data_IF_661146819814
#
_entry.id   IF_661146819814
#
_cell.length_a   1.000
_cell.length_b   1.000
_cell.length_c   1.000
_cell.angle_alpha   90.00
_cell.angle_beta   90.00
_cell.angle_gamma   90.00
#
_symmetry.space_group_name_H-M   'P 1'
#
loop_
_entity.id
_entity.type
_entity.pdbx_description
1 polymer ?
#
# COMPACT_ATOMS: atom_id res chain seq x y z
N UNK A 1 -9.32 -32.24 -20.73
CA UNK A 1 -10.22 -31.58 -19.78
C UNK A 1 -10.78 -30.19 -19.41
N UNK A 2 -11.97 -29.56 -20.00
CA UNK A 2 -12.11 -28.12 -20.05
C UNK A 2 -13.28 -27.79 -18.70
N UNK A 3 -12.45 -27.55 -17.65
CA UNK A 3 -13.46 -27.36 -16.90
C UNK A 3 -14.59 -26.07 -17.15
N UNK A 4 -15.79 -25.85 -16.80
CA UNK A 4 -16.95 -25.01 -17.35
C UNK A 4 -16.91 -24.18 -16.34
N UNK A 5 -16.91 -22.89 -16.09
CA UNK A 5 -17.44 -21.58 -15.16
C UNK A 5 -18.43 -21.68 -14.88
N UNK A 6 -19.16 -21.77 -13.77
CA UNK A 6 -20.43 -21.85 -13.57
C UNK A 6 -20.25 -20.35 -12.72
N UNK A 7 -21.53 -19.46 -13.96
CA UNK A 7 -21.70 -18.13 -13.20
C UNK A 7 -23.07 -17.96 -12.40
N UNK A 8 -22.46 -17.70 -10.93
CA UNK A 8 -23.75 -17.64 -10.16
C UNK A 8 -24.11 -16.08 -10.16
N UNK A 9 -25.60 -15.98 -10.91
CA UNK A 9 -26.39 -14.95 -10.40
C UNK A 9 -27.14 -14.86 -8.77
N UNK A 10 -26.54 -13.71 -8.23
CA UNK A 10 -27.18 -13.60 -7.31
C UNK A 10 -28.43 -12.32 -7.61
N UNK A 11 -29.72 -13.06 -7.74
CA UNK A 11 -31.04 -12.02 -7.56
C UNK A 11 -31.20 -11.96 -6.24
N UNK A 12 -31.09 -10.65 -5.57
CA UNK A 12 -31.30 -9.99 -4.57
C UNK A 12 -33.00 -9.60 -4.69
N UNK A 13 -33.95 -10.58 -3.94
CA UNK A 13 -35.13 -9.79 -3.54
C UNK A 13 -35.38 -9.71 -2.30
N UNK A 14 -35.39 -9.14 -2.12
CA UNK A 14 -35.29 -8.34 -0.25
C UNK A 14 -36.55 -8.99 0.80
N UNK A 15 -36.25 -9.06 1.94
CA UNK A 15 -36.73 -10.20 3.15
C UNK A 15 -38.34 -9.62 3.48
N UNK A 16 -38.56 -10.78 3.21
CA UNK A 16 -40.17 -11.32 4.35
C UNK A 16 -40.05 -10.43 6.03
N UNK A 17 -40.80 -10.19 6.50
CA UNK A 17 -41.10 -10.32 7.33
C UNK A 17 -42.53 -10.77 8.40
N UNK A 18 -42.30 -11.75 9.04
CA UNK A 18 -42.90 -12.26 10.09
C UNK A 18 -41.84 -13.16 11.35
N UNK A 19 -42.40 -12.24 12.59
CA UNK A 19 -41.96 -12.90 14.10
C UNK A 19 -41.56 -14.14 13.94
N UNK A 20 -40.31 -14.33 15.14
CA UNK A 20 -40.87 -15.23 16.17
C UNK A 20 -39.89 -16.58 16.34
N UNK A 21 -38.80 -16.81 16.64
CA UNK A 21 -38.76 -17.50 17.88
C UNK A 21 -36.97 -17.98 18.38
N UNK A 22 -36.52 -17.42 19.10
CA UNK A 22 -34.91 -17.58 19.86
C UNK A 22 -35.04 -19.18 20.06
N UNK A 23 -34.21 -20.11 19.33
CA UNK A 23 -33.74 -20.83 20.43
C UNK A 23 -32.13 -20.88 19.89
N UNK A 24 -31.16 -20.46 21.35
CA UNK A 24 -30.00 -20.91 21.61
C UNK A 24 -29.65 -22.07 21.21
N UNK A 25 -28.20 -22.12 20.27
CA UNK A 25 -27.35 -23.41 20.39
C UNK A 25 -27.08 -23.07 19.25
N UNK A 26 -25.59 -22.88 18.74
CA UNK A 26 -24.86 -23.14 17.86
C UNK A 26 -23.45 -21.68 17.64
N UNK A 27 -23.42 -21.13 18.95
CA UNK A 27 -22.02 -20.32 18.64
C UNK A 27 -20.79 -21.50 18.87
N UNK A 28 -20.48 -21.73 16.85
CA UNK A 28 -19.25 -22.12 16.67
C UNK A 28 -18.70 -20.72 15.97
N UNK A 29 -18.74 -19.51 16.56
CA UNK A 29 -17.42 -18.69 15.94
C UNK A 29 -16.08 -19.79 16.14
N UNK A 30 -15.86 -19.42 14.53
CA UNK A 30 -14.70 -20.44 14.29
C UNK A 30 -13.51 -19.28 14.96
N UNK A 31 -12.70 -19.80 15.59
CA UNK A 31 -11.92 -18.69 16.17
C UNK A 31 -10.59 -19.08 15.52
N UNK A 32 -10.34 -18.80 13.80
CA UNK A 32 -9.19 -18.90 13.25
C UNK A 32 -9.96 -18.54 12.18
N UNK A 33 -9.70 -17.10 11.24
CA UNK A 33 -8.10 -16.30 11.08
C UNK A 33 -8.66 -15.05 11.09
N UNK A 34 -7.66 -14.72 12.19
CA UNK A 34 -7.29 -12.75 11.60
C UNK A 34 -6.33 -13.03 10.67
N UNK A 35 -6.58 -13.31 9.30
CA UNK A 35 -5.89 -13.21 8.03
C UNK A 35 -6.57 -11.44 7.88
N UNK A 36 -5.52 -10.62 8.75
CA UNK A 36 -6.17 -8.97 8.32
C UNK A 36 -5.29 -9.43 7.00
N UNK A 37 -6.01 -9.08 5.78
CA UNK A 37 -6.01 -8.99 4.59
C UNK A 37 -4.67 -7.85 4.31
N UNK A 38 -3.50 -8.15 3.87
CA UNK A 38 -2.48 -7.52 4.03
C UNK A 38 -2.80 -6.98 2.06
N UNK A 39 -2.56 -5.62 2.04
CA UNK A 39 -2.45 -5.21 0.93
C UNK A 39 -1.18 -5.55 0.17
N UNK A 40 -1.61 -6.16 -1.00
CA UNK A 40 0.04 -6.69 -1.98
C UNK A 40 0.99 -5.91 -2.25
N UNK A 41 1.66 -6.06 -2.63
CA UNK A 41 3.19 -5.64 -2.55
C UNK A 41 3.20 -4.56 -3.56
N UNK A 42 2.62 -4.67 -4.71
CA UNK A 42 2.47 -3.85 -6.21
C UNK A 42 1.22 -2.50 -5.55
N UNK A 43 0.44 -2.45 -5.00
CA UNK A 43 -0.50 -1.57 -4.12
C UNK A 43 0.35 -0.60 -2.96
N UNK A 44 1.28 -1.18 -2.48
CA UNK A 44 2.63 -0.35 -1.21
C UNK A 44 3.51 0.09 -2.10
N UNK A 45 3.64 -0.17 -3.41
CA UNK A 45 4.65 0.18 -4.38
C UNK A 45 3.90 1.31 -4.69
N UNK A 46 2.98 1.08 -5.38
CA UNK A 46 1.87 2.26 -5.62
C UNK A 46 2.34 3.51 -4.77
N UNK A 47 1.37 3.29 -3.72
CA UNK A 47 1.31 4.28 -2.79
C UNK A 47 2.86 4.98 -2.26
N UNK A 48 3.71 3.91 -2.32
CA UNK A 48 4.92 4.76 -1.99
C UNK A 48 5.44 6.11 -3.19
N UNK A 49 4.73 5.45 -4.44
CA UNK A 49 5.28 6.76 -5.86
C UNK A 49 4.22 7.83 -5.57
N UNK A 50 2.92 7.37 -5.30
CA UNK A 50 2.51 8.76 -4.94
C UNK A 50 3.16 9.79 -3.73
N UNK A 51 3.42 9.22 -2.72
CA UNK A 51 4.12 9.67 -1.98
C UNK A 51 5.14 9.93 -2.31
N UNK A 52 6.44 10.06 -2.86
CA UNK A 52 7.32 10.60 -3.31
C UNK A 52 6.93 11.81 -3.92
N UNK A 53 6.29 11.60 -5.21
CA UNK A 53 5.78 12.36 -5.78
C UNK A 53 5.11 13.06 -5.29
N UNK A 54 3.99 13.80 -4.43
CA UNK A 54 3.82 14.74 -4.02
C UNK A 54 4.72 15.35 -2.78
N UNK A 55 5.60 14.87 -2.06
CA UNK A 55 6.56 15.39 -1.42
C UNK A 55 7.86 16.14 -2.53
N UNK A 56 8.30 15.28 -3.51
CA UNK A 56 9.20 15.95 -4.08
C UNK A 56 9.31 16.71 -5.53
N UNK A 57 10.00 17.73 -5.56
CA UNK A 57 9.46 18.76 -6.61
C UNK A 57 10.10 17.82 -7.97
N UNK A 58 9.62 17.99 -8.94
CA UNK A 58 10.26 17.50 -10.58
C UNK A 58 10.75 16.77 -10.18
N UNK A 59 10.52 15.72 -10.36
CA UNK A 59 11.16 14.07 -10.24
C UNK A 59 11.48 13.97 -11.55
N UNK A 60 12.82 13.63 -11.97
CA UNK A 60 13.11 13.32 -13.53
C UNK A 60 13.13 11.85 -13.39
N UNK A 61 13.63 10.95 -12.83
CA UNK A 61 13.62 9.61 -12.71
C UNK A 61 13.61 9.03 -11.22
N UNK A 62 13.00 7.91 -10.88
CA UNK A 62 12.70 7.42 -9.75
C UNK A 62 12.73 5.68 -10.05
N UNK A 63 13.81 5.15 -9.25
CA UNK A 63 13.87 4.26 -9.28
C UNK A 63 13.32 3.25 -7.89
N UNK A 64 13.07 2.39 -7.80
CA UNK A 64 12.39 1.63 -6.71
C UNK A 64 13.88 0.78 -6.13
N UNK A 65 14.36 0.68 -5.47
CA UNK A 65 15.83 -0.49 -4.85
C UNK A 65 15.08 -1.61 -4.59
N UNK A 66 14.60 -1.74 -3.47
CA UNK A 66 13.74 -2.69 -2.55
C UNK A 66 12.47 -2.94 -1.92
N UNK A 67 12.03 -3.29 -1.77
CA UNK A 67 10.63 -3.76 -0.77
C UNK A 67 10.48 -4.68 -0.24
N UNK A 68 10.75 -4.48 1.18
CA UNK A 68 10.61 -5.22 2.20
C UNK A 68 9.57 -5.25 3.15
N UNK A 69 9.07 -6.53 3.91
CA UNK A 69 7.68 -6.30 5.14
C UNK A 69 9.01 -6.42 5.69
N UNK A 70 8.45 -4.96 6.61
CA UNK A 70 9.21 -5.73 8.09
C UNK A 70 7.87 -5.10 9.62
N UNK A 71 8.52 -5.33 10.60
CA UNK A 71 7.63 -5.29 11.54
C UNK A 71 7.79 -4.10 12.54
N UNK A 72 6.85 -3.24 12.91
CA UNK A 72 7.19 -1.98 13.36
C UNK A 72 6.28 -1.71 14.64
N UNK A 73 6.62 -2.21 15.65
CA UNK A 73 5.87 -2.08 17.15
C UNK A 73 5.22 -3.59 16.34
N UNK A 74 3.75 -3.39 16.76
CA UNK A 74 2.94 -4.19 16.51
C UNK A 74 2.15 -4.39 15.42
N UNK A 75 2.74 -3.66 14.62
CA UNK A 75 2.06 -3.86 13.01
C UNK A 75 3.37 -4.21 11.77
N UNK A 76 2.39 -4.62 10.81
CA UNK A 76 3.77 -5.17 9.83
C UNK A 76 3.44 -3.86 9.00
N UNK A 77 4.81 -3.15 8.18
CA UNK A 77 4.97 -2.47 7.07
C UNK A 77 5.68 -2.82 6.19
N UNK A 78 5.52 -2.30 4.81
CA UNK A 78 6.35 -2.30 4.08
C UNK A 78 7.37 -1.00 3.85
N UNK A 79 8.59 -1.78 4.11
CA UNK A 79 9.51 -0.80 4.04
C UNK A 79 9.88 -0.27 1.93
N UNK A 80 9.35 0.40 1.63
CA UNK A 80 10.01 0.61 0.40
C UNK A 80 11.25 1.79 0.08
N UNK A 81 12.29 1.77 -0.51
CA UNK A 81 13.76 2.12 -0.67
C UNK A 81 13.57 2.17 -2.03
N UNK A 82 13.71 4.72 -2.41
CA UNK A 82 13.69 4.15 -3.63
C UNK A 82 15.14 5.34 -3.72
N UNK A 83 15.45 5.44 -5.01
CA UNK A 83 16.32 6.49 -5.59
C UNK A 83 15.44 7.30 -6.44
N UNK A 84 15.83 8.80 -6.09
CA UNK A 84 15.25 9.62 -6.78
C UNK A 84 15.94 10.85 -7.18
N UNK A 85 15.75 10.73 -8.45
CA UNK A 85 16.78 11.87 -9.20
C UNK A 85 15.49 13.59 -9.10
N UNK A 86 16.03 14.43 -8.73
CA UNK A 86 14.95 15.55 -8.72
C UNK A 86 16.06 16.78 -9.18
N UNK A 87 14.96 17.88 -9.81
CA UNK A 87 15.53 18.71 -10.82
C UNK A 87 15.28 20.11 -9.29
N UNK A 88 16.04 21.16 -8.79
CA UNK A 88 15.65 21.86 -7.91
C UNK A 88 14.73 23.10 -8.59
N UNK A 89 14.11 23.79 -8.11
CA UNK A 89 13.39 25.19 -8.43
C UNK A 89 14.31 25.80 -8.12
N UNK A 90 14.91 26.61 -10.14
CA UNK A 90 15.95 27.71 -9.87
C UNK A 90 15.00 28.99 -9.72
N UNK A 91 15.36 29.12 -8.73
CA UNK A 91 15.06 30.75 -8.34
C UNK A 91 15.79 31.95 -8.70
N UNK A 92 16.45 31.84 -10.17
CA UNK A 92 16.89 32.67 -11.57
C UNK A 92 16.66 32.33 -12.91
N UNK A 93 16.79 33.31 -13.17
CA UNK A 93 15.71 33.03 -15.33
C UNK A 93 17.30 32.39 -16.56
N UNK A 94 18.13 31.66 -15.58
CA UNK A 94 19.22 30.89 -16.28
C UNK A 94 20.10 30.05 -15.98
N UNK A 95 20.02 29.01 -14.87
CA UNK A 95 20.69 28.41 -15.11
C UNK A 95 19.57 26.71 -14.95
N UNK A 96 20.88 25.69 -15.86
CA UNK A 96 20.18 24.55 -15.87
C UNK A 96 20.53 23.92 -14.57
N UNK A 97 19.27 23.23 -13.78
CA UNK A 97 19.37 22.71 -12.50
C UNK A 97 20.13 21.74 -12.43
N UNK A 98 21.34 21.33 -11.60
CA UNK A 98 22.06 20.23 -11.62
C UNK A 98 20.88 19.47 -11.17
N UNK A 99 21.19 18.12 -11.87
CA UNK A 99 20.43 16.84 -11.13
C UNK A 99 20.49 16.42 -9.62
N UNK A 100 19.28 16.73 -8.29
CA UNK A 100 20.24 16.26 -7.09
C UNK A 100 19.85 14.34 -6.84
N UNK A 101 20.48 13.64 -6.54
CA UNK A 101 19.98 12.24 -6.32
C UNK A 101 19.86 12.17 -4.95
N UNK A 102 18.41 11.95 -4.56
CA UNK A 102 18.48 11.46 -3.07
C UNK A 102 18.09 9.88 -2.84
N UNK A 103 18.48 9.45 -1.69
CA UNK A 103 17.98 8.28 -1.57
C UNK A 103 16.70 8.56 -0.58
N UNK A 104 15.57 7.87 -0.37
CA UNK A 104 14.42 7.97 0.59
C UNK A 104 14.07 6.47 0.74
N UNK A 105 13.81 6.21 1.70
CA UNK A 105 12.86 4.67 2.50
C UNK A 105 11.19 5.48 2.56
N UNK A 106 10.55 5.09 2.26
CA UNK A 106 8.75 5.07 2.97
C UNK A 106 8.59 3.55 3.67
N UNK A 107 7.57 4.15 4.64
CA UNK A 107 6.87 2.60 5.38
C UNK A 107 5.49 3.35 4.82
N UNK A 108 5.06 1.82 4.52
CA UNK A 108 3.74 1.98 4.10
C UNK A 108 3.19 0.91 4.61
N UNK A 109 1.86 0.97 6.11
CA UNK A 109 1.40 -0.25 6.95
C UNK A 109 0.66 -1.20 5.83
N UNK A 110 0.81 -2.32 6.02
CA UNK A 110 0.53 -3.34 5.28
C UNK A 110 -0.94 -3.80 4.96
N UNK A 111 -1.80 -3.12 6.31
CA UNK A 111 -3.06 -3.54 7.00
C UNK A 111 -3.91 -2.12 5.96
N UNK A 112 -3.73 -1.06 5.90
CA UNK A 112 -4.26 -0.06 5.57
C UNK A 112 -3.83 0.73 4.74
N UNK A 113 -2.30 0.48 3.64
CA UNK A 113 -2.16 0.74 3.05
C UNK A 113 -1.51 2.83 2.80
N UNK A 114 -1.91 2.70 4.39
CA UNK A 114 -1.15 4.54 4.32
C UNK A 114 0.05 4.58 4.56
N UNK A 115 0.87 5.74 4.14
CA UNK A 115 1.95 5.91 4.56
C UNK A 115 2.33 6.36 6.31
N UNK A 116 2.80 5.65 6.37
CA UNK A 116 3.09 5.65 8.05
C UNK A 116 4.32 6.78 8.35
N UNK A 117 5.33 6.60 7.50
CA UNK A 117 6.85 7.29 7.67
C UNK A 117 7.57 7.60 6.05
N UNK A 118 8.10 8.42 6.37
CA UNK A 118 9.31 8.97 4.91
C UNK A 118 10.28 9.67 5.67
N UNK A 119 11.20 8.85 5.26
CA UNK A 119 12.84 9.98 5.76
C UNK A 119 14.19 9.24 4.52
N UNK A 120 14.71 10.36 4.55
CA UNK A 120 16.08 10.10 3.66
C UNK A 120 17.00 9.28 4.33
N UNK A 121 17.60 8.76 3.62
CA UNK A 121 18.44 7.41 3.97
C UNK A 121 20.03 7.36 2.91
N UNK A 122 20.73 7.44 3.43
CA UNK A 122 22.09 7.22 2.98
C UNK A 122 21.86 5.85 2.46
N UNK A 123 22.12 5.13 1.27
CA UNK A 123 22.64 3.79 0.76
C UNK A 123 23.73 3.44 0.57
N UNK A 124 24.05 2.34 1.68
CA UNK A 124 24.93 2.36 1.04
C UNK A 124 25.29 1.50 0.11
N UNK A 125 26.25 2.05 -1.14
CA UNK A 125 26.30 1.46 -2.49
C UNK A 125 26.59 -0.06 -2.58
#
# INVERSE_FOLDING_TARGET
MKKKREIIYFKAKSRKSMRGREKREGERMSLFDEEKEMISLEDAEREAIAVIRRRMYKIENMLIKSSNLTRVGDRYAYEIKARVDTVPQSRGRFRRGKVETQNVAILIDASSGECIGFSEVELEE
#
